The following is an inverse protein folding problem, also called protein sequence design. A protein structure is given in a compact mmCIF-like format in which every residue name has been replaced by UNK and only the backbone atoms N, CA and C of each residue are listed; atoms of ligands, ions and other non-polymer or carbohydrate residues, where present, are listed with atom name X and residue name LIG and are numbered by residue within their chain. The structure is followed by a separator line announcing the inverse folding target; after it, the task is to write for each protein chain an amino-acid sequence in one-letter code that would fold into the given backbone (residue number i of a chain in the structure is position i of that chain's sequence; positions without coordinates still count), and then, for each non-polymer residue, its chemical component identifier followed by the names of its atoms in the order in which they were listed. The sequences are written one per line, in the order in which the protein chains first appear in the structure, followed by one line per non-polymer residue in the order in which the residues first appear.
data_IF_805909437695
#
_entry.id   IF_805909437695
#
_cell.length_a   1.000
_cell.length_b   1.000
_cell.length_c   1.000
_cell.angle_alpha   90.00
_cell.angle_beta   90.00
_cell.angle_gamma   90.00
#
_symmetry.space_group_name_H-M   'P 1'
#
loop_
_entity.id
_entity.type
_entity.pdbx_description
1 polymer ?
#
# COMPACT_ATOMS: atom_id res chain seq x y z
N UNK A 1 24.14 -12.28 -1.39
CA UNK A 1 24.05 -10.78 -3.10
C UNK A 1 22.83 -10.65 -3.57
N UNK A 2 22.46 -9.59 -3.29
CA UNK A 2 20.76 -9.54 -3.93
C UNK A 2 20.87 -9.45 -5.66
N UNK A 3 20.36 -10.21 -6.47
CA UNK A 3 20.29 -10.45 -7.28
C UNK A 3 19.79 -9.09 -8.49
N UNK A 4 20.28 -8.05 -8.64
CA UNK A 4 19.27 -7.00 -9.35
C UNK A 4 19.26 -7.68 -10.72
N UNK A 5 18.35 -7.23 -11.15
CA UNK A 5 17.99 -7.32 -12.81
C UNK A 5 18.53 -6.36 -13.51
N UNK A 6 18.92 -6.96 -14.99
CA UNK A 6 19.64 -6.07 -15.68
C UNK A 6 18.19 -4.77 -16.22
N UNK A 7 19.07 -4.22 -16.62
CA UNK A 7 18.63 -2.65 -16.96
C UNK A 7 17.22 -3.38 -18.32
N UNK A 8 17.33 -4.14 -19.26
CA UNK A 8 16.25 -4.61 -19.88
C UNK A 8 15.27 -5.24 -19.67
N UNK A 9 15.85 -6.30 -18.37
CA UNK A 9 14.63 -6.48 -17.62
C UNK A 9 13.84 -5.76 -16.82
N UNK A 10 14.29 -4.53 -16.39
CA UNK A 10 13.86 -3.84 -15.38
C UNK A 10 12.50 -3.28 -16.59
N UNK A 11 12.75 -2.74 -17.84
CA UNK A 11 12.22 -1.68 -18.66
C UNK A 11 11.29 -2.68 -19.41
N UNK A 12 11.58 -4.36 -19.27
CA UNK A 12 10.36 -5.24 -19.91
C UNK A 12 9.40 -5.21 -18.63
N UNK A 13 9.71 -5.19 -17.26
CA UNK A 13 8.43 -5.27 -16.52
C UNK A 13 7.93 -3.68 -16.60
N UNK A 14 8.68 -2.29 -16.88
CA UNK A 14 7.85 -1.46 -16.95
C UNK A 14 7.29 -1.50 -18.08
N UNK A 15 7.54 -1.30 -19.34
CA UNK A 15 6.49 -1.77 -20.26
C UNK A 15 5.15 -2.78 -20.03
N UNK A 16 5.10 -3.81 -18.86
CA UNK A 16 3.90 -4.45 -18.85
C UNK A 16 3.36 -4.01 -17.22
N UNK A 17 3.50 -2.84 -16.45
CA UNK A 17 2.83 -2.38 -16.11
C UNK A 17 1.76 -1.53 -16.21
N UNK A 18 0.29 -1.71 -15.47
CA UNK A 18 -0.68 -1.09 -15.55
C UNK A 18 -0.90 -0.59 -14.24
N UNK A 19 -0.87 0.35 -13.75
CA UNK A 19 -0.58 1.40 -12.92
C UNK A 19 -2.09 1.72 -12.43
N UNK A 20 -2.73 1.69 -11.31
CA UNK A 20 -3.96 1.96 -10.73
C UNK A 20 -4.08 3.51 -11.35
N UNK A 21 -5.29 3.81 -11.90
CA UNK A 21 -5.76 5.24 -12.89
C UNK A 21 -7.08 5.59 -11.85
N UNK A 22 -7.63 4.60 -10.63
CA UNK A 22 -9.28 5.10 -10.36
C UNK A 22 -8.37 5.04 -8.31
N UNK A 23 -9.49 5.65 -7.92
CA UNK A 23 -10.18 5.61 -6.30
C UNK A 23 -10.20 4.05 -6.34
N UNK A 24 -9.87 3.19 -4.89
CA UNK A 24 -9.82 1.94 -4.53
C UNK A 24 -11.14 2.50 -3.53
N UNK A 25 -12.12 1.82 -3.57
CA UNK A 25 -13.27 2.05 -2.83
C UNK A 25 -13.51 0.87 -2.48
N UNK A 26 -13.85 0.41 -1.15
CA UNK A 26 -14.75 -0.53 -0.60
C UNK A 26 -14.53 -2.15 -1.31
N UNK A 27 -12.98 -2.21 -1.82
CA UNK A 27 -12.24 -3.67 -1.82
C UNK A 27 -11.96 -3.37 -3.95
N UNK A 28 -12.33 -2.78 -3.97
CA UNK A 28 -12.72 -2.21 -5.41
C UNK A 28 -11.82 -1.10 -6.41
N UNK A 29 -11.33 -1.22 -7.60
CA UNK A 29 -11.43 0.70 -7.95
C UNK A 29 -12.70 0.90 -8.80
N UNK A 30 -12.68 1.70 -8.80
CA UNK A 30 -14.02 2.93 -9.23
C UNK A 30 -13.28 4.05 -9.56
N UNK A 31 -13.88 4.47 -10.89
CA UNK A 31 -14.10 5.72 -11.37
C UNK A 31 -14.19 7.00 -10.78
N UNK A 32 -13.52 7.54 -10.73
CA UNK A 32 -13.63 8.73 -10.04
C UNK A 32 -14.32 10.27 -10.91
N UNK A 33 -15.08 10.78 -9.98
CA UNK A 33 -16.05 11.43 -10.53
C UNK A 33 -15.73 13.01 -10.61
N UNK A 34 -14.24 12.97 -10.01
CA UNK A 34 -13.19 14.37 -10.27
C UNK A 34 -13.16 14.75 -11.79
N UNK A 35 -11.78 15.93 -11.65
CA UNK A 35 -11.48 16.24 -12.85
C UNK A 35 -10.25 14.75 -13.46
N UNK A 36 -9.61 14.73 -15.21
CA UNK A 36 -8.47 13.90 -14.31
C UNK A 36 -7.28 14.48 -14.74
N UNK A 37 -6.67 14.28 -14.02
CA UNK A 37 -5.01 14.18 -13.34
C UNK A 37 -3.83 13.38 -14.24
N UNK A 38 -3.10 14.09 -14.87
CA UNK A 38 -1.96 13.61 -15.98
C UNK A 38 -1.09 13.23 -15.03
N UNK A 39 -0.43 12.05 -14.76
CA UNK A 39 0.77 11.54 -14.26
C UNK A 39 1.87 11.55 -15.09
N UNK A 40 2.83 12.13 -14.49
CA UNK A 40 3.98 12.03 -15.59
C UNK A 40 5.21 11.94 -14.57
N UNK A 41 6.26 10.43 -15.55
CA UNK A 41 7.08 10.75 -14.99
C UNK A 41 8.31 11.94 -14.81
N UNK A 42 8.85 11.91 -13.58
CA UNK A 42 9.62 13.10 -13.03
C UNK A 42 10.87 12.99 -13.45
N UNK A 43 11.80 12.33 -14.28
CA UNK A 43 13.16 11.76 -14.81
C UNK A 43 12.71 12.19 -16.14
N UNK A 44 11.62 12.28 -17.10
CA UNK A 44 11.55 12.29 -18.34
C UNK A 44 10.46 13.54 -19.12
N UNK A 45 9.66 13.57 -18.11
CA UNK A 45 8.32 14.04 -18.27
C UNK A 45 6.98 13.39 -19.51
N UNK A 46 7.58 12.39 -19.19
CA UNK A 46 7.09 11.63 -20.31
C UNK A 46 5.34 11.08 -19.52
N UNK A 47 4.32 11.06 -20.27
CA UNK A 47 2.72 10.63 -19.07
C UNK A 47 3.16 9.28 -19.16
N UNK A 48 2.88 9.05 -17.63
CA UNK A 48 2.55 7.38 -17.04
C UNK A 48 1.24 7.01 -17.18
N UNK A 49 0.12 7.65 -16.84
CA UNK A 49 -0.95 7.55 -17.06
C UNK A 49 -2.30 8.69 -16.44
N UNK A 50 -3.17 8.31 -17.01
CA UNK A 50 -4.04 9.67 -16.59
C UNK A 50 -5.04 9.07 -15.21
N UNK A 51 -5.06 9.32 -14.31
CA UNK A 51 -5.71 9.37 -12.82
C UNK A 51 -7.24 9.80 -13.28
N UNK A 52 -8.53 8.98 -13.07
CA UNK A 52 -9.90 9.96 -12.25
C UNK A 52 -9.62 10.26 -10.90
N UNK A 53 -9.96 11.58 -10.72
CA UNK A 53 -9.62 11.99 -9.78
C UNK A 53 -11.05 11.98 -8.50
N UNK A 54 -11.02 11.77 -7.46
CA UNK A 54 -12.38 11.76 -6.69
C UNK A 54 -12.87 13.24 -6.50
N UNK A 55 -14.14 13.35 -6.32
CA UNK A 55 -14.79 14.39 -6.02
C UNK A 55 -15.44 14.08 -4.81
N UNK A 56 -16.07 15.19 -4.20
CA UNK A 56 -16.59 15.59 -2.92
C UNK A 56 -17.38 14.26 -2.57
N UNK A 57 -18.53 13.89 -3.45
CA UNK A 57 -19.03 12.34 -3.06
C UNK A 57 -18.44 11.64 -2.79
N UNK A 58 -17.60 11.14 -4.21
CA UNK A 58 -16.92 9.94 -3.84
C UNK A 58 -15.79 10.04 -2.50
N UNK A 59 -15.87 10.60 -1.79
CA UNK A 59 -14.77 11.19 -0.45
C UNK A 59 -15.97 10.53 0.34
N UNK A 60 -17.05 11.27 0.38
CA UNK A 60 -18.08 10.52 1.32
C UNK A 60 -18.48 9.18 1.03
N UNK A 61 -18.62 8.33 -0.23
CA UNK A 61 -18.63 7.27 0.06
C UNK A 61 -17.42 6.25 0.18
N UNK A 62 -15.80 7.18 0.31
CA UNK A 62 -15.35 6.41 0.81
C UNK A 62 -15.25 6.56 2.16
N UNK A 63 -15.49 7.47 3.03
CA UNK A 63 -15.92 7.92 4.55
C UNK A 63 -16.92 6.81 4.84
N UNK A 64 -18.49 6.48 4.45
CA UNK A 64 -19.24 5.68 4.76
C UNK A 64 -18.89 4.32 4.92
N UNK A 65 -18.22 4.08 3.46
CA UNK A 65 -17.80 2.70 3.83
C UNK A 65 -16.20 2.30 4.54
N UNK A 66 -16.12 3.33 5.00
CA UNK A 66 -14.75 2.89 5.80
C UNK A 66 -15.50 2.28 7.57
N UNK A 67 -16.31 4.17 7.59
CA UNK A 67 -17.62 3.60 8.69
C UNK A 67 -18.02 2.28 8.91
N UNK A 68 -18.59 2.10 8.02
CA UNK A 68 -19.59 0.69 7.76
C UNK A 68 -18.60 -0.48 8.14
N UNK A 69 -17.36 -0.53 7.73
CA UNK A 69 -15.78 -1.14 8.05
C UNK A 69 -15.86 -1.48 9.47
N UNK A 70 -15.56 0.06 9.87
CA UNK A 70 -15.73 -0.19 11.74
C UNK A 70 -16.54 -0.93 12.13
N UNK A 71 -17.43 -0.60 11.79
CA UNK A 71 -18.88 -0.54 12.82
C UNK A 71 -19.11 -1.63 13.34
N UNK A 72 -19.20 -2.59 11.68
CA UNK A 72 -19.62 -3.95 11.74
C UNK A 72 -18.05 -4.80 12.33
N UNK A 73 -17.69 -4.33 12.73
CA UNK A 73 -15.93 -4.60 13.32
C UNK A 73 -15.30 -5.63 12.35
N UNK A 74 -15.27 -5.83 10.69
CA UNK A 74 -14.83 -6.51 10.51
C UNK A 74 -13.12 -6.73 10.72
N UNK A 75 -12.41 -6.03 11.42
CA UNK A 75 -11.29 -5.75 11.54
C UNK A 75 -10.70 -5.73 13.37
N UNK A 76 -12.05 -5.13 13.53
CA UNK A 76 -11.51 -4.64 15.38
C UNK A 76 -12.17 -5.91 15.99
N UNK A 77 -13.27 -6.91 15.52
CA UNK A 77 -13.55 -7.65 15.94
C UNK A 77 -11.99 -9.31 15.75
N UNK A 78 -11.48 -8.98 14.93
CA UNK A 78 -10.14 -9.93 15.11
C UNK A 78 -9.56 -10.33 15.82
N UNK A 79 -9.30 -11.40 16.55
CA UNK A 79 -8.09 -12.02 17.43
C UNK A 79 -6.81 -11.11 16.62
N UNK A 80 -6.21 -10.73 17.90
CA UNK A 80 -4.50 -10.46 17.54
C UNK A 80 -3.94 -11.22 16.84
N UNK A 81 -4.28 -12.48 16.54
CA UNK A 81 -3.44 -13.58 15.86
C UNK A 81 -4.06 -13.29 14.66
N UNK A 82 -5.55 -13.28 14.56
CA UNK A 82 -5.82 -13.44 13.21
C UNK A 82 -4.80 -12.08 12.24
N UNK A 83 -5.36 -11.03 12.75
CA UNK A 83 -5.11 -9.47 12.36
C UNK A 83 -3.34 -9.78 12.41
N UNK A 84 -2.29 -10.22 12.80
CA UNK A 84 -1.17 -10.39 12.66
C UNK A 84 -0.95 -11.40 11.15
N UNK A 85 -1.47 -12.72 10.92
CA UNK A 85 -1.82 -13.25 9.46
C UNK A 85 -2.34 -12.52 8.35
N UNK A 86 -3.34 -11.45 8.49
CA UNK A 86 -3.18 -10.98 7.87
C UNK A 86 -2.23 -10.12 6.60
N UNK A 87 -1.73 -8.83 8.37
CA UNK A 87 -0.18 -8.36 7.67
C UNK A 87 1.12 -8.93 6.96
N UNK A 88 1.33 -10.35 7.78
CA UNK A 88 2.34 -11.21 7.56
C UNK A 88 1.92 -11.74 6.20
N UNK A 89 0.93 -12.30 5.29
CA UNK A 89 -0.29 -13.02 4.19
C UNK A 89 0.64 -11.32 3.41
N UNK A 90 0.38 -9.93 3.88
CA UNK A 90 0.32 -8.82 3.00
C UNK A 90 2.24 -8.82 2.64
N UNK A 91 2.86 -8.52 3.48
CA UNK A 91 4.27 -9.24 3.23
C UNK A 91 4.62 -9.89 2.66
N UNK A 92 4.08 -11.28 2.45
CA UNK A 92 4.24 -12.52 0.88
C UNK A 92 4.01 -11.91 0.49
N UNK A 93 3.06 -11.06 -0.05
CA UNK A 93 2.23 -10.56 -1.52
C UNK A 93 3.40 -9.41 -2.15
N UNK A 94 3.95 -8.38 -0.98
CA UNK A 94 5.03 -7.73 -1.26
C UNK A 94 5.73 -8.43 -2.09
N UNK A 95 6.51 -9.28 -1.30
CA UNK A 95 7.79 -9.71 -1.42
C UNK A 95 7.56 -10.69 -3.04
N UNK A 96 6.40 -11.15 -3.23
CA UNK A 96 6.61 -11.46 -4.54
C UNK A 96 6.22 -11.14 -5.86
N UNK A 97 5.64 -9.85 -4.92
CA UNK A 97 5.93 -8.84 -6.88
C UNK A 97 6.41 -7.02 -6.14
N UNK A 98 8.22 -7.55 -5.06
CA UNK A 98 8.69 -6.78 -4.98
C UNK A 98 9.43 -5.75 -6.42
N UNK A 99 9.29 -6.34 -7.55
CA UNK A 99 10.08 -5.99 -8.49
C UNK A 99 9.32 -5.26 -9.65
N UNK A 100 8.20 -5.75 -9.61
CA UNK A 100 6.83 -4.38 -10.09
C UNK A 100 6.57 -3.23 -9.32
N UNK A 101 6.75 -3.38 -7.53
CA UNK A 101 6.62 -2.54 -6.92
C UNK A 101 7.50 -1.15 -7.25
N UNK A 102 9.10 -1.91 -7.15
CA UNK A 102 10.12 -1.08 -6.96
C UNK A 102 10.25 -0.10 -7.99
N UNK A 103 9.93 -0.92 -9.38
CA UNK A 103 9.91 -0.33 -10.91
C UNK A 103 8.80 0.46 -10.67
N UNK A 104 7.48 0.44 -10.42
CA UNK A 104 6.43 1.76 -10.16
C UNK A 104 6.87 2.20 -9.46
N UNK A 105 7.18 2.70 -8.35
CA UNK A 105 7.85 3.68 -7.25
C UNK A 105 8.83 4.23 -8.25
N UNK A 106 9.80 3.72 -8.40
CA UNK A 106 11.12 4.08 -9.50
C UNK A 106 10.61 4.94 -10.59
N UNK A 107 9.60 4.50 -11.43
CA UNK A 107 8.77 5.52 -12.47
C UNK A 107 8.08 6.53 -11.85
N UNK A 108 7.25 6.48 -10.86
CA UNK A 108 6.57 7.48 -10.35
C UNK A 108 7.97 8.70 -9.43
N UNK A 109 8.24 8.25 -9.05
CA UNK A 109 9.07 9.41 -8.11
C UNK A 109 10.36 9.83 -8.83
N UNK A 110 10.70 8.83 -9.81
CA UNK A 110 12.36 9.25 -10.45
C UNK A 110 13.38 9.00 -9.74
N UNK A 111 13.09 7.94 -8.65
CA UNK A 111 14.48 7.29 -7.82
C UNK A 111 15.08 6.10 -8.38
N UNK A 112 16.13 5.69 -8.23
CA UNK A 112 16.64 4.84 -9.02
C UNK A 112 16.22 3.51 -8.61
N UNK A 113 15.85 2.83 -9.90
CA UNK A 113 15.26 1.68 -9.32
C UNK A 113 16.09 0.57 -8.25
N UNK A 114 17.45 0.74 -8.15
CA UNK A 114 18.10 -0.25 -7.71
C UNK A 114 17.74 0.37 -5.98
N UNK A 115 17.07 1.31 -5.50
CA UNK A 115 17.23 1.97 -4.24
C UNK A 115 15.63 1.73 -4.10
N UNK A 116 15.13 1.44 -5.03
CA UNK A 116 13.56 0.72 -4.68
C UNK A 116 13.67 -0.27 -4.34
N UNK A 117 14.52 -1.12 -5.06
CA UNK A 117 14.25 -2.61 -4.76
C UNK A 117 15.26 -3.30 -3.53
N UNK A 118 16.43 -2.39 -3.38
CA UNK A 118 17.19 -2.70 -2.14
C UNK A 118 16.90 -1.79 -0.90
N UNK A 119 16.28 -0.87 -0.89
CA UNK A 119 15.96 -0.29 0.62
C UNK A 119 14.48 -0.04 0.88
N UNK A 120 13.62 0.71 0.04
CA UNK A 120 12.04 1.00 -0.15
C UNK A 120 11.37 0.21 0.32
N UNK A 121 11.48 -1.01 -1.13
CA UNK A 121 11.35 -2.21 -0.73
C UNK A 121 10.78 -3.54 0.59
N UNK A 122 12.30 -3.55 0.95
CA UNK A 122 12.64 -4.36 2.32
C UNK A 122 12.24 -3.39 3.64
N UNK A 123 12.20 -1.84 3.34
CA UNK A 123 11.68 -1.07 4.61
C UNK A 123 10.64 -1.50 4.47
N UNK A 124 9.47 -0.96 3.65
CA UNK A 124 8.37 -1.37 4.02
C UNK A 124 7.74 -2.70 4.40
N UNK A 125 8.59 -3.39 4.04
CA UNK A 125 7.80 -5.20 4.21
C UNK A 125 8.36 -5.37 5.84
N UNK A 126 9.59 -4.96 6.34
CA UNK A 126 10.18 -4.64 7.59
C UNK A 126 9.53 -3.91 8.39
N UNK A 127 8.57 -2.80 8.23
CA UNK A 127 8.02 -2.04 8.88
C UNK A 127 6.47 -2.87 9.20
N UNK A 128 6.04 -3.14 8.03
CA UNK A 128 4.60 -3.93 8.03
C UNK A 128 4.55 -4.99 9.40
N UNK A 129 5.79 -6.20 8.91
CA UNK A 129 6.21 -6.86 9.91
C UNK A 129 6.78 -7.01 11.14
N UNK A 130 7.08 -5.66 11.65
CA UNK A 130 7.27 -5.31 13.19
C UNK A 130 5.84 -4.59 13.34
N UNK A 131 5.12 -3.73 12.87
CA UNK A 131 3.75 -3.75 13.62
C UNK A 131 2.84 -4.96 13.59
N UNK A 132 3.11 -6.06 12.48
CA UNK A 132 2.59 -7.08 12.73
C UNK A 132 2.61 -8.37 14.20
N UNK A 133 3.97 -8.21 14.30
CA UNK A 133 4.32 -8.50 15.59
C UNK A 133 4.54 -8.05 16.97
N UNK A 134 4.08 -6.60 16.76
CA UNK A 134 3.86 -6.38 18.11
C UNK A 134 2.21 -6.32 18.47
N UNK A 135 1.33 -6.84 17.69
CA UNK A 135 0.05 -6.78 18.40
C UNK A 135 -0.26 -7.38 19.28
N UNK A 136 0.60 -8.84 19.43
CA UNK A 136 0.27 -9.54 20.76
C UNK A 136 1.17 -8.82 21.87
N UNK A 137 1.97 -7.37 21.71
CA UNK A 137 3.37 -7.34 22.59
C UNK A 137 2.79 -5.94 22.99
N UNK A 138 1.53 -4.93 22.86
CA UNK A 138 0.87 -4.13 23.53
C UNK A 138 0.24 -4.35 24.72
N UNK A 139 1.00 -4.35 25.66
CA UNK A 139 0.69 -4.17 27.46
C UNK A 139 -0.16 -3.10 27.70
N UNK A 140 -0.86 -3.19 28.58
CA UNK A 140 -2.05 -2.44 29.32
C UNK A 140 -1.69 -1.87 30.70
N UNK A 141 -1.29 -0.45 31.10
CA UNK A 141 -1.12 -0.54 32.54
C UNK A 141 -2.36 -0.05 33.47
N UNK A 142 -3.05 -1.16 34.39
CA UNK A 142 -4.08 -0.82 34.61
C UNK A 142 -3.40 0.24 35.89
N UNK A 143 -3.94 1.11 35.95
CA UNK A 143 -4.16 1.54 37.43
C UNK A 143 -4.44 1.41 38.63
N UNK A 144 -3.19 0.55 39.93
CA UNK A 144 -4.43 -0.01 40.77
C UNK A 144 -5.77 0.81 40.92
N UNK A 145 -6.97 0.04 41.15
CA UNK A 145 -8.21 0.77 41.93
C UNK A 145 -8.17 1.35 43.26
N UNK A 146 -7.99 2.16 44.01
CA UNK A 146 -8.48 1.78 45.55
C UNK A 146 -10.18 1.30 45.99
N UNK A 147 -10.02 -0.01 46.58
CA UNK A 147 -11.10 -0.50 47.18
C UNK A 147 -11.86 0.58 48.03
N UNK A 148 -13.20 1.15 47.71
CA UNK A 148 -14.01 1.69 48.38
C UNK A 148 -15.17 1.30 49.10
#
# INVERSE_FOLDING_TARGET
MSNLLTKLEYVSIAQNIDPPCSPFIDGKFCRGHGPEMVCLNPSNNNEITRISTANGQDVDLAVEKAREAFVDGRWAKKTPAERKEILIRLCKLITRHRRELAVMESIDSGKPVRDCELIDIPEMINTIKWHAEAIDKIYDQAAPLEDN
#
